data_IF_783069553294
#
_entry.id   IF_783069553294
#
_cell.length_a   1.000
_cell.length_b   1.000
_cell.length_c   1.000
_cell.angle_alpha   90.00
_cell.angle_beta   90.00
_cell.angle_gamma   90.00
#
_symmetry.space_group_name_H-M   'P 1'
#
loop_
_entity.id
_entity.type
_entity.pdbx_description
1 polymer ?
#
# COMPACT_ATOMS: atom_id res chain seq x y z
N UNK A 1 -11.60 -11.02 -3.83
CA UNK A 1 -10.92 -10.11 -2.44
C UNK A 1 -12.11 -10.40 -1.34
N UNK A 2 -11.30 -10.92 0.03
CA UNK A 2 -12.02 -10.28 0.99
C UNK A 2 -12.42 -9.51 1.33
N UNK A 3 -11.49 -7.81 1.19
CA UNK A 3 -11.64 -7.09 1.06
C UNK A 3 -11.93 -6.23 -0.20
N UNK A 4 -12.45 -5.41 -0.64
CA UNK A 4 -12.51 -4.66 -2.34
C UNK A 4 -10.72 -4.00 -2.64
N UNK A 5 -10.48 -4.06 -3.94
CA UNK A 5 -9.49 -3.86 -3.88
C UNK A 5 -9.44 -2.68 -4.77
N UNK A 6 -8.91 -1.52 -3.91
CA UNK A 6 -9.51 0.14 -4.89
C UNK A 6 -8.28 0.80 -5.59
N UNK A 7 -8.70 1.51 -6.82
CA UNK A 7 -8.10 1.93 -7.23
C UNK A 7 -6.90 3.44 -6.96
N UNK A 8 -6.16 3.76 -7.47
CA UNK A 8 -6.07 5.42 -7.23
C UNK A 8 -6.63 6.29 -8.28
N UNK A 9 -6.79 7.39 -7.94
CA UNK A 9 -7.07 8.64 -8.37
C UNK A 9 -5.79 9.13 -9.29
N UNK A 10 -6.08 9.39 -10.77
CA UNK A 10 -4.75 9.88 -11.03
C UNK A 10 -4.17 11.60 -10.93
N UNK A 11 -3.62 12.12 -10.95
CA UNK A 11 -3.04 13.80 -10.51
C UNK A 11 -2.34 13.71 -11.95
N UNK A 12 -2.41 15.25 -12.89
CA UNK A 12 -1.36 15.29 -13.80
C UNK A 12 -0.50 16.64 -14.02
N UNK A 13 -0.83 16.91 -12.85
CA UNK A 13 -0.08 17.91 -12.54
C UNK A 13 0.20 18.63 -11.09
N UNK A 14 1.02 19.40 -10.64
CA UNK A 14 1.27 20.26 -9.37
C UNK A 14 0.30 20.43 -8.55
N UNK A 15 -0.33 21.38 -9.68
CA UNK A 15 -2.08 22.26 -9.28
C UNK A 15 -2.79 21.70 -8.70
N UNK A 16 -2.80 20.45 -9.40
CA UNK A 16 -4.03 18.94 -9.26
C UNK A 16 -3.79 18.51 -7.72
N UNK A 17 -2.41 18.25 -7.58
CA UNK A 17 -1.74 17.94 -5.92
C UNK A 17 -2.02 18.76 -4.88
N UNK A 18 -1.86 20.21 -5.32
CA UNK A 18 -2.22 21.20 -4.57
C UNK A 18 -3.50 21.44 -3.45
N UNK A 19 -4.66 21.26 -5.07
CA UNK A 19 -6.06 21.16 -5.27
C UNK A 19 -6.51 19.85 -4.39
N UNK A 20 -5.77 18.36 -4.30
CA UNK A 20 -6.06 17.43 -3.59
C UNK A 20 -6.14 17.84 -2.28
N UNK A 21 -4.37 18.68 -2.08
CA UNK A 21 -3.96 18.31 -0.46
C UNK A 21 -4.73 19.33 0.17
N UNK A 22 -5.31 20.78 -0.37
CA UNK A 22 -6.34 21.45 0.28
C UNK A 22 -7.69 20.97 0.16
N UNK A 23 -8.44 19.71 -0.29
CA UNK A 23 -9.37 19.10 -0.24
C UNK A 23 -9.23 18.22 1.12
N UNK A 24 -7.83 17.49 1.14
CA UNK A 24 -8.00 16.61 2.21
C UNK A 24 -8.06 17.57 3.36
N UNK A 25 -7.33 18.49 3.88
CA UNK A 25 -7.70 19.54 5.00
C UNK A 25 -8.70 19.93 5.43
N UNK A 26 -9.60 19.78 4.53
CA UNK A 26 -11.16 20.45 4.74
C UNK A 26 -12.22 19.21 5.43
N UNK A 27 -11.31 18.01 4.93
CA UNK A 27 -12.07 16.56 5.39
C UNK A 27 -12.34 15.93 6.28
N UNK A 28 -10.52 15.58 6.83
CA UNK A 28 -9.92 15.24 7.93
C UNK A 28 -9.88 16.07 9.08
N UNK A 29 -10.56 15.29 10.85
CA UNK A 29 -10.20 16.00 11.66
C UNK A 29 -9.43 16.60 11.86
N UNK A 30 -9.36 17.86 12.70
CA UNK A 30 -8.72 18.94 13.13
C UNK A 30 -7.75 18.04 13.75
N UNK A 31 -7.38 17.06 14.30
CA UNK A 31 -6.54 16.27 15.38
C UNK A 31 -5.63 15.67 14.72
N UNK A 32 -5.93 15.23 13.17
CA UNK A 32 -4.63 15.12 12.54
C UNK A 32 -3.47 15.46 12.01
N UNK A 33 -4.24 16.89 12.17
CA UNK A 33 -3.73 17.62 10.98
C UNK A 33 -2.55 19.01 12.28
N UNK A 34 -1.29 19.11 11.66
CA UNK A 34 -0.03 19.20 12.70
C UNK A 34 -0.28 20.81 12.12
N UNK A 35 0.38 21.50 12.97
CA UNK A 35 0.61 23.19 12.94
C UNK A 35 1.83 23.62 12.87
N UNK A 36 2.39 22.73 10.92
CA UNK A 36 3.14 23.19 10.44
C UNK A 36 3.01 23.58 8.90
N UNK A 37 3.84 24.19 8.11
CA UNK A 37 3.33 24.90 6.80
C UNK A 37 3.15 26.14 6.65
N UNK A 38 3.39 26.96 4.99
CA UNK A 38 3.22 27.89 5.05
C UNK A 38 1.78 28.68 4.90
N UNK A 39 1.11 27.99 5.63
CA UNK A 39 -0.79 28.01 5.82
C UNK A 39 -0.84 27.77 7.36
N UNK A 40 0.07 26.87 7.90
CA UNK A 40 -0.19 26.71 9.70
C UNK A 40 -0.24 25.16 9.55
N UNK A 41 -0.43 24.21 8.81
CA UNK A 41 -1.73 23.28 8.55
C UNK A 41 -0.56 22.24 7.99
N UNK A 42 -0.62 21.06 8.35
CA UNK A 42 0.22 19.97 7.84
C UNK A 42 -0.31 18.66 7.81
N UNK A 43 -0.28 18.14 6.85
CA UNK A 43 -0.10 16.27 6.64
C UNK A 43 1.18 15.93 6.75
N UNK A 44 1.45 14.83 7.34
CA UNK A 44 2.54 13.43 6.77
C UNK A 44 2.30 12.74 5.60
N UNK A 45 2.85 12.97 4.56
CA UNK A 45 2.63 12.10 3.62
C UNK A 45 3.70 11.03 3.50
N UNK A 46 3.24 10.19 2.94
CA UNK A 46 3.91 8.67 2.63
C UNK A 46 4.26 8.86 1.02
N UNK A 47 5.04 8.72 0.68
CA UNK A 47 5.52 8.80 -1.45
C UNK A 47 6.44 7.61 -1.79
N UNK A 48 5.55 6.82 -2.58
CA UNK A 48 6.34 5.27 -2.40
C UNK A 48 6.42 5.63 -4.21
N UNK A 49 7.24 5.74 -4.95
CA UNK A 49 7.22 5.09 -6.59
C UNK A 49 6.16 4.17 -7.19
N UNK A 50 5.23 4.50 -7.97
CA UNK A 50 4.16 4.20 -8.75
C UNK A 50 4.75 3.14 -9.70
N UNK A 51 4.96 1.56 -9.27
CA UNK A 51 5.60 0.21 -10.04
C UNK A 51 4.55 0.21 -10.57
N UNK A 52 4.96 0.30 -12.17
CA UNK A 52 4.19 0.15 -13.56
C UNK A 52 4.26 -1.60 -13.77
N UNK A 53 3.19 -2.14 -13.06
CA UNK A 53 2.82 -4.03 -13.25
C UNK A 53 1.55 -4.21 -13.01
N UNK A 54 1.36 -5.53 -12.51
CA UNK A 54 -0.18 -5.89 -12.08
C UNK A 54 -0.34 -6.38 -10.72
N UNK A 55 -1.38 -5.33 -10.51
CA UNK A 55 -1.38 -5.63 -8.71
C UNK A 55 -2.15 -6.97 -8.08
N UNK A 56 -1.84 -7.56 -7.29
CA UNK A 56 -1.79 -8.94 -6.88
C UNK A 56 -2.12 -9.17 -5.52
N UNK A 57 -3.16 -9.69 -4.77
CA UNK A 57 -2.92 -9.87 -3.59
C UNK A 57 -2.62 -10.82 -3.22
N UNK A 58 -2.03 -11.46 -1.65
CA UNK A 58 -1.40 -12.16 -1.01
C UNK A 58 -2.29 -12.82 -0.02
N UNK A 59 -2.40 -13.85 0.43
CA UNK A 59 -3.15 -14.28 1.72
C UNK A 59 -2.42 -14.73 2.66
N UNK A 60 -1.46 -14.64 3.53
CA UNK A 60 -0.82 -15.61 4.25
C UNK A 60 -2.28 -16.00 6.04
N UNK A 61 -1.68 -17.62 6.13
CA UNK A 61 -2.77 -17.92 6.94
C UNK A 61 -1.77 -18.49 8.07
N UNK A 62 -1.29 -18.44 9.11
CA UNK A 62 -0.77 -18.88 10.53
C UNK A 62 1.09 -18.69 9.82
N UNK A 63 1.16 -17.73 9.37
CA UNK A 63 2.16 -16.87 8.66
C UNK A 63 2.38 -17.61 6.83
N UNK A 64 1.74 -19.06 6.70
CA UNK A 64 2.27 -19.64 5.64
C UNK A 64 1.16 -19.09 4.33
N UNK A 65 2.20 -18.43 3.26
CA UNK A 65 1.14 -17.99 1.82
C UNK A 65 0.11 -19.05 1.38
N UNK A 66 -1.03 -19.07 1.42
CA UNK A 66 -2.47 -19.95 1.15
C UNK A 66 -2.73 -19.79 -0.25
N UNK A 67 -2.39 -18.22 -0.51
CA UNK A 67 -3.12 -17.82 -1.59
C UNK A 67 -2.58 -16.66 -2.45
N UNK A 68 -2.70 -16.54 -3.68
CA UNK A 68 -2.46 -15.17 -4.53
C UNK A 68 -3.52 -15.22 -5.19
N UNK A 69 -4.12 -13.80 -5.79
CA UNK A 69 -5.02 -13.54 -6.60
C UNK A 69 -4.79 -12.20 -7.50
N UNK A 70 -4.85 -12.40 -8.88
CA UNK A 70 -5.03 -10.72 -9.62
C UNK A 70 -6.25 -9.64 -9.07
N UNK A 71 -5.65 -8.22 -9.19
CA UNK A 71 -6.89 -7.24 -8.62
C UNK A 71 -8.20 -7.91 -9.49
N UNK A 72 -8.13 -7.92 -10.49
CA UNK A 72 -9.20 -8.51 -11.90
C UNK A 72 -10.05 -6.70 -11.77
N UNK A 73 -10.99 -6.75 -11.46
CA UNK A 73 -12.31 -5.62 -11.40
C UNK A 73 -12.38 -5.19 -9.86
N UNK A 74 -11.43 -5.59 -9.26
CA UNK A 74 -10.98 -5.27 -7.92
C UNK A 74 -11.96 -5.60 -6.48
N UNK A 75 -12.96 -6.28 -7.14
CA UNK A 75 -13.57 -7.52 -5.76
C UNK A 75 -13.59 -9.22 -6.36
N UNK A 76 -13.22 -9.36 -7.72
CA UNK A 76 -13.14 -10.71 -8.89
C UNK A 76 -11.84 -10.69 -9.21
N UNK A 77 -10.70 -11.94 -8.75
CA UNK A 77 -9.67 -11.77 -9.37
C UNK A 77 -9.18 -13.06 -9.60
N UNK A 78 -8.16 -13.52 -10.47
CA UNK A 78 -7.83 -14.70 -10.83
C UNK A 78 -6.78 -15.29 -9.93
N UNK A 79 -6.95 -16.82 -9.42
CA UNK A 79 -5.90 -17.50 -8.39
C UNK A 79 -4.94 -17.32 -9.54
N UNK A 80 -3.70 -17.03 -8.85
CA UNK A 80 -2.30 -16.77 -9.19
C UNK A 80 -1.12 -17.76 -8.53
N UNK A 81 -1.95 -18.35 -7.50
CA UNK A 81 -0.99 -19.23 -5.95
C UNK A 81 -0.28 -19.95 -7.18
N UNK A 82 -0.45 -20.55 -7.82
CA UNK A 82 0.75 -21.68 -8.62
C UNK A 82 1.63 -20.78 -8.90
N UNK A 83 1.68 -19.30 -9.36
CA UNK A 83 2.88 -18.47 -9.81
C UNK A 83 3.44 -17.99 -8.89
N UNK A 84 3.07 -17.81 -7.08
CA UNK A 84 3.93 -16.73 -6.44
C UNK A 84 5.26 -17.41 -6.27
N UNK A 85 5.43 -18.86 -5.99
CA UNK A 85 7.08 -19.09 -6.11
C UNK A 85 8.51 -18.64 -7.13
N UNK A 86 7.36 -18.31 -8.62
CA UNK A 86 8.54 -17.67 -9.07
C UNK A 86 8.34 -16.07 -9.44
N UNK A 87 7.79 -15.65 -7.88
CA UNK A 87 7.86 -14.28 -7.25
C UNK A 87 9.14 -13.74 -6.67
N UNK A 88 10.10 -13.04 -7.10
CA UNK A 88 11.41 -12.46 -6.46
C UNK A 88 11.08 -11.99 -5.17
N UNK A 89 11.48 -12.16 -3.94
CA UNK A 89 11.14 -11.56 -2.62
C UNK A 89 9.82 -11.83 -2.01
N UNK A 90 8.80 -12.57 -2.82
CA UNK A 90 7.47 -12.73 -2.29
C UNK A 90 7.92 -14.56 -1.15
N UNK A 91 7.78 -14.47 -0.10
CA UNK A 91 7.95 -15.23 0.63
C UNK A 91 7.02 -15.99 0.90
N UNK A 92 7.10 -17.74 0.80
CA UNK A 92 6.44 -18.39 0.86
C UNK A 92 5.78 -18.82 2.46
N UNK A 93 6.41 -18.25 3.96
CA UNK A 93 6.19 -18.39 5.02
C UNK A 93 6.36 -16.88 5.39
N UNK A 94 6.01 -15.84 6.46
CA UNK A 94 6.39 -14.54 6.78
C UNK A 94 7.27 -15.02 8.27
N UNK A 95 8.42 -14.34 8.16
CA UNK A 95 9.42 -14.03 9.32
C UNK A 95 8.53 -13.79 10.59
N UNK A 96 8.52 -14.16 11.41
CA UNK A 96 7.54 -13.10 12.71
C UNK A 96 9.30 -12.45 13.65
N UNK A 97 8.47 -11.74 13.48
CA UNK A 97 9.46 -10.33 14.57
C UNK A 97 10.47 -11.16 15.85
N UNK A 98 9.79 -12.35 16.13
CA UNK A 98 10.85 -12.75 17.64
C UNK A 98 12.07 -14.10 16.54
N UNK A 99 11.69 -14.30 15.22
CA UNK A 99 12.70 -15.09 14.43
C UNK A 99 13.75 -14.15 13.63
N UNK A 100 13.30 -12.31 13.91
CA UNK A 100 14.28 -11.90 12.95
C UNK A 100 15.27 -11.13 13.62
N UNK A 101 16.05 -11.77 15.29
CA UNK A 101 16.64 -11.70 15.59
C UNK A 101 18.39 -11.70 15.16
N UNK A 102 18.38 -11.73 13.75
CA UNK A 102 19.85 -11.42 12.84
C UNK A 102 19.79 -10.57 12.08
N UNK A 103 18.80 -10.05 11.56
CA UNK A 103 18.42 -8.98 10.43
C UNK A 103 18.88 -7.83 10.34
N UNK A 104 19.64 -7.23 10.25
CA UNK A 104 20.49 -5.82 10.16
C UNK A 104 19.41 -5.10 9.30
N UNK A 105 18.16 -4.69 9.73
CA UNK A 105 17.77 -3.11 8.81
C UNK A 105 18.66 -2.05 9.03
N UNK A 106 19.07 -2.10 7.25
CA UNK A 106 19.56 -1.02 6.80
C UNK A 106 18.86 0.66 7.69
N UNK A 107 19.77 2.10 7.64
CA UNK A 107 19.18 2.94 8.37
C UNK A 107 18.34 3.24 7.34
#
# INVERSE_FOLDING_TARGET
HLVPMLSLCAVHSADDARAWHKRMLRRLPQSEITAAGNDGRALSWMVEPKIDGLAVSVLYKDGELVRAATRGDGSVGEDVTHNAPAIDGLPTRLTSPADASGAHLPP
#
